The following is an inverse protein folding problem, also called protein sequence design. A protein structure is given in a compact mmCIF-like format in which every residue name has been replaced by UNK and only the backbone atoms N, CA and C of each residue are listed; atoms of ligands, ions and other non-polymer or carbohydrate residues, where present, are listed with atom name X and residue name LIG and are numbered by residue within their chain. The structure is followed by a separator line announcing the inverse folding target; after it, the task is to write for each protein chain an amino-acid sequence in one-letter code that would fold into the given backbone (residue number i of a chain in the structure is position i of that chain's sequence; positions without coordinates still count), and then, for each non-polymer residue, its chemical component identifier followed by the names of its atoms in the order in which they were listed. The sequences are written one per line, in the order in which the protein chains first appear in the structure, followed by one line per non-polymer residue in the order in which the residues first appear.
data_IF_640050767620
#
_entry.id   IF_640050767620
#
_cell.length_a   1.000
_cell.length_b   1.000
_cell.length_c   1.000
_cell.angle_alpha   90.00
_cell.angle_beta   90.00
_cell.angle_gamma   90.00
#
_symmetry.space_group_name_H-M   'P 1'
#
loop_
_entity.id
_entity.type
_entity.pdbx_description
1 polymer ?
#
# COMPACT_ATOMS: atom_id res chain seq x y z
N UNK A 1 13.48 -6.83 -17.52
CA UNK A 1 12.16 -5.94 -16.94
C UNK A 1 11.38 -5.34 -16.51
N UNK A 2 10.35 -6.06 -17.31
CA UNK A 2 8.91 -5.12 -17.94
C UNK A 2 7.13 -5.59 -17.40
N UNK A 3 7.46 -6.46 -16.30
CA UNK A 3 6.08 -7.50 -15.81
C UNK A 3 5.59 -6.15 -15.06
N UNK A 4 6.20 -5.83 -14.14
CA UNK A 4 5.59 -4.01 -13.33
C UNK A 4 4.62 -3.23 -14.25
N UNK A 5 5.61 -2.51 -15.06
CA UNK A 5 4.63 -1.97 -16.01
C UNK A 5 3.72 -2.59 -16.83
N UNK A 6 3.95 -3.84 -17.13
CA UNK A 6 2.47 -4.75 -18.06
C UNK A 6 1.21 -4.53 -16.93
N UNK A 7 1.94 -5.00 -15.43
CA UNK A 7 0.45 -5.47 -14.53
C UNK A 7 -0.44 -3.71 -14.18
N UNK A 8 1.13 -2.89 -14.02
CA UNK A 8 0.33 -1.79 -13.60
C UNK A 8 -0.85 -0.98 -15.43
N UNK A 9 -0.45 -0.92 -16.34
CA UNK A 9 -0.88 -1.06 -17.97
C UNK A 9 -2.32 -1.80 -17.98
N UNK A 10 -2.18 -2.99 -17.36
CA UNK A 10 -3.29 -4.01 -17.20
C UNK A 10 -4.02 -3.83 -16.40
N UNK A 11 -4.16 -3.52 -14.96
CA UNK A 11 -4.92 -3.13 -14.16
C UNK A 11 -5.28 -1.44 -14.86
N UNK A 12 -5.14 -0.19 -14.98
CA UNK A 12 -5.66 1.21 -15.57
C UNK A 12 -6.22 0.71 -16.90
N UNK A 13 -5.88 -0.24 -17.64
CA UNK A 13 -6.60 -0.52 -18.46
C UNK A 13 -8.11 -1.06 -18.85
N UNK A 14 -7.84 -1.87 -17.71
CA UNK A 14 -9.18 -2.54 -16.92
C UNK A 14 -10.34 -1.51 -15.87
N UNK A 15 -9.51 -0.93 -15.31
CA UNK A 15 -10.47 0.38 -14.87
C UNK A 15 -10.92 0.81 -15.46
N UNK A 16 -10.63 1.61 -16.80
CA UNK A 16 -10.52 2.39 -17.39
C UNK A 16 -11.85 1.91 -18.82
N UNK A 17 -11.74 0.63 -19.04
CA UNK A 17 -12.33 -0.09 -19.63
C UNK A 17 -13.84 -0.43 -18.67
N UNK A 18 -13.79 -0.84 -17.37
CA UNK A 18 -14.84 -1.17 -16.15
C UNK A 18 -15.99 0.38 -15.99
N UNK A 19 -15.18 1.38 -16.06
CA UNK A 19 -15.73 2.13 -16.01
C UNK A 19 -16.14 3.34 -17.42
N UNK A 20 -15.79 2.90 -18.48
CA UNK A 20 -16.57 3.46 -19.50
C UNK A 20 -17.76 2.09 -19.45
N UNK A 21 -17.55 0.55 -19.75
CA UNK A 21 -18.64 -0.12 -19.83
C UNK A 21 -19.65 0.54 -18.38
N UNK A 22 -19.12 0.49 -17.40
CA UNK A 22 -20.24 1.10 -16.09
C UNK A 22 -21.02 2.25 -16.49
N UNK A 23 -20.76 3.29 -17.61
CA UNK A 23 -21.05 4.53 -17.60
C UNK A 23 -22.57 4.05 -18.84
N UNK A 24 -21.14 3.31 -19.91
CA UNK A 24 -22.84 2.94 -20.90
C UNK A 24 -23.69 2.23 -20.62
N UNK A 25 -23.67 1.05 -19.44
CA UNK A 25 -24.32 0.11 -19.58
C UNK A 25 -25.35 1.24 -18.34
N UNK A 26 -25.06 2.11 -17.60
CA UNK A 26 -26.09 2.59 -16.89
C UNK A 26 -26.12 4.22 -17.09
N UNK A 27 -26.17 4.66 -18.21
CA UNK A 27 -26.28 6.16 -18.29
C UNK A 27 -26.86 7.16 -17.40
N UNK A 28 -26.61 7.82 -16.57
CA UNK A 28 -26.92 8.42 -15.91
C UNK A 28 -26.15 9.76 -16.67
N UNK A 29 -27.53 11.33 -15.98
CA UNK A 29 -27.60 12.31 -16.89
C UNK A 29 -26.31 13.29 -16.76
N UNK A 30 -25.73 13.72 -17.20
CA UNK A 30 -24.66 14.52 -17.54
C UNK A 30 -24.19 15.29 -16.55
N UNK A 31 -25.22 15.69 -15.83
CA UNK A 31 -25.06 16.50 -15.34
C UNK A 31 -25.40 16.24 -13.53
N UNK A 32 -25.71 14.79 -13.42
CA UNK A 32 -25.79 14.14 -12.34
C UNK A 32 -23.93 13.49 -12.29
N UNK A 33 -23.59 13.00 -13.57
CA UNK A 33 -22.24 12.35 -13.35
C UNK A 33 -21.12 13.17 -12.84
N UNK A 34 -21.29 14.49 -13.58
CA UNK A 34 -20.37 15.04 -12.75
C UNK A 34 -20.46 15.50 -11.48
N UNK A 35 -21.69 15.66 -10.86
CA UNK A 35 -22.05 15.46 -9.56
C UNK A 35 -21.37 14.68 -8.56
N UNK A 36 -21.44 13.17 -8.92
CA UNK A 36 -20.92 11.90 -8.49
C UNK A 36 -19.21 12.22 -8.88
N UNK A 37 -18.30 12.09 -9.99
CA UNK A 37 -17.36 12.58 -9.44
C UNK A 37 -16.97 13.44 -9.31
N UNK A 38 -17.54 14.51 -8.67
CA UNK A 38 -16.87 15.59 -7.66
C UNK A 38 -17.35 15.13 -6.01
N UNK A 39 -18.21 14.79 -5.83
CA UNK A 39 -17.87 14.29 -4.59
C UNK A 39 -17.24 13.13 -4.25
N UNK A 40 -17.43 11.67 -5.28
CA UNK A 40 -16.98 10.78 -5.16
C UNK A 40 -14.80 10.75 -4.97
N UNK A 41 -14.69 11.81 -5.53
CA UNK A 41 -13.40 11.98 -5.49
C UNK A 41 -12.96 12.62 -4.36
N UNK A 42 -13.83 13.59 -3.92
CA UNK A 42 -13.49 13.88 -2.47
C UNK A 42 -13.36 12.34 -1.28
N UNK A 43 -14.65 12.34 -1.81
CA UNK A 43 -14.78 10.56 -0.16
C UNK A 43 -13.98 9.65 -0.30
N UNK A 44 -13.58 9.76 -1.83
CA UNK A 44 -12.38 8.29 -2.18
C UNK A 44 -10.68 9.01 -1.46
N UNK A 45 -10.59 9.99 -1.83
CA UNK A 45 -9.78 10.44 -0.94
C UNK A 45 -9.83 10.81 0.47
N UNK A 46 -10.20 11.13 1.05
CA UNK A 46 -10.55 10.93 2.51
C UNK A 46 -10.46 9.60 3.10
N UNK A 47 -11.51 8.55 2.69
CA UNK A 47 -11.15 7.12 2.98
C UNK A 47 -9.70 6.49 3.01
N UNK A 48 -9.39 6.94 1.08
CA UNK A 48 -7.90 6.32 1.24
C UNK A 48 -6.83 6.79 2.08
N UNK A 49 -6.59 8.44 2.67
CA UNK A 49 -5.89 8.73 3.34
C UNK A 49 -6.19 8.46 4.54
N UNK A 50 -7.21 7.63 5.26
CA UNK A 50 -7.99 7.43 6.42
C UNK A 50 -7.19 5.79 6.36
N UNK A 51 -7.66 5.07 5.69
CA UNK A 51 -7.24 3.98 5.45
C UNK A 51 -5.60 3.27 5.29
N UNK A 52 -4.75 4.47 4.34
CA UNK A 52 -3.48 4.51 4.46
C UNK A 52 -2.65 4.81 5.91
N UNK A 53 -3.04 5.88 6.09
CA UNK A 53 -2.75 6.02 7.81
C UNK A 53 -2.69 5.06 8.64
N UNK A 54 -3.56 4.35 8.55
CA UNK A 54 -3.89 3.33 9.51
C UNK A 54 -3.09 2.01 9.39
N UNK A 55 -3.16 1.41 7.35
CA UNK A 55 -2.03 0.30 7.34
C UNK A 55 -0.73 1.22 7.44
N UNK A 56 -0.52 2.69 6.88
CA UNK A 56 1.18 2.56 7.44
C UNK A 56 1.19 2.59 8.98
N UNK A 57 0.57 3.16 10.05
CA UNK A 57 0.99 2.79 10.77
C UNK A 57 1.23 1.35 11.63
N UNK A 58 0.41 0.11 11.10
CA UNK A 58 0.40 -1.07 11.55
C UNK A 58 1.47 -1.35 10.70
N UNK A 59 1.96 -1.09 9.19
CA UNK A 59 3.10 -1.75 8.87
C UNK A 59 4.51 -1.16 9.26
N UNK A 60 4.29 0.13 9.83
CA UNK A 60 5.89 0.58 10.56
C UNK A 60 5.55 -0.39 11.70
N UNK A 61 4.49 -0.36 12.67
CA UNK A 61 4.96 -1.34 13.94
C UNK A 61 5.21 -2.27 13.47
N UNK A 62 4.46 -3.27 12.32
CA UNK A 62 5.30 -4.47 12.18
C UNK A 62 6.98 -4.33 11.44
N UNK A 63 7.10 -3.46 10.39
CA UNK A 63 8.35 -3.05 10.72
C UNK A 63 9.42 -2.97 11.52
N UNK A 64 8.99 -2.09 12.99
CA UNK A 64 10.02 -2.03 13.71
C UNK A 64 10.15 -2.97 14.57
N UNK A 65 9.43 -3.95 14.99
CA UNK A 65 8.93 -5.15 15.73
C UNK A 65 10.06 -6.65 14.87
N UNK A 66 10.07 -6.34 13.74
CA UNK A 66 10.88 -7.07 13.11
C UNK A 66 12.35 -7.01 13.13
N UNK A 67 12.86 -5.47 12.85
CA UNK A 67 13.52 -4.66 12.48
C UNK A 67 14.08 -4.91 14.63
N UNK A 68 13.79 -4.74 15.21
CA UNK A 68 14.03 -4.94 16.59
C UNK A 68 14.34 -6.37 17.19
N UNK A 69 13.92 -7.63 16.70
CA UNK A 69 13.83 -9.03 16.76
C UNK A 69 15.68 -8.72 15.96
N UNK A 70 15.70 -8.70 14.43
CA UNK A 70 16.58 -8.83 14.14
C UNK A 70 17.78 -8.06 14.59
N UNK A 71 17.74 -6.93 15.50
CA UNK A 71 18.90 -6.17 15.93
C UNK A 71 19.19 -7.00 17.12
N UNK A 72 18.17 -7.28 17.75
CA UNK A 72 18.34 -7.95 19.10
C UNK A 72 19.36 -9.76 18.94
N UNK A 73 18.77 -10.01 18.11
CA UNK A 73 19.60 -11.28 17.56
C UNK A 73 21.05 -11.51 17.15
N UNK A 74 21.32 -10.24 16.43
CA UNK A 74 22.16 -9.58 15.86
C UNK A 74 22.80 -9.51 16.86
N UNK A 75 22.81 -8.55 17.87
CA UNK A 75 23.50 -8.06 19.28
C UNK A 75 23.74 -9.14 20.13
N UNK A 76 22.80 -10.35 20.74
CA UNK A 76 23.52 -11.47 21.36
C UNK A 76 23.81 -12.30 20.46
N UNK A 77 23.75 -12.72 19.55
CA UNK A 77 25.03 -13.38 18.82
C UNK A 77 26.51 -12.67 18.68
N UNK A 78 27.09 -11.36 18.07
CA UNK A 78 27.94 -10.51 18.47
C UNK A 78 28.32 -10.50 19.94
N UNK A 79 27.66 -10.69 20.91
CA UNK A 79 27.95 -10.18 22.46
C UNK A 79 28.07 -11.66 22.80
N UNK A 80 27.61 -13.08 22.06
CA UNK A 80 28.29 -14.09 22.18
C UNK A 80 29.46 -14.67 22.18
N UNK A 81 29.72 -14.10 20.58
CA UNK A 81 31.11 -14.60 20.03
C UNK A 81 32.13 -13.57 20.77
N UNK A 82 31.56 -12.25 21.14
CA UNK A 82 32.98 -11.38 21.71
C UNK A 82 33.39 -12.33 23.36
N UNK A 83 32.19 -12.71 23.72
CA UNK A 83 32.73 -13.75 24.82
C UNK A 83 33.27 -14.58 24.91
N UNK A 84 33.55 -15.68 23.87
CA UNK A 84 33.82 -16.88 23.61
C UNK A 84 35.05 -16.47 23.18
N UNK A 85 35.56 -15.43 22.21
CA UNK A 85 36.78 -15.03 21.66
C UNK A 85 38.05 -13.93 23.40
N UNK A 86 37.13 -13.50 24.17
CA UNK A 86 37.56 -13.14 25.30
C UNK A 86 38.43 -14.01 26.08
N UNK A 87 37.49 -15.02 26.77
CA UNK A 87 38.03 -16.52 26.95
C UNK A 87 38.89 -17.36 26.46
N UNK A 88 39.58 -17.32 25.14
CA UNK A 88 40.58 -18.15 24.69
C UNK A 88 41.59 -17.11 24.15
#
# INVERSE_FOLDING_TARGET
MNNTAKIITGVVAGVAAGAVTGILLAPDSGKNTRKKIAEGANDMVDNLKEEAEVKAKSAKETYNDSLEKAANSTKNGVDKAKEKLAIS
#
